data_IF_449557345372
#
_entry.id   IF_449557345372
#
_cell.length_a   1.000
_cell.length_b   1.000
_cell.length_c   1.000
_cell.angle_alpha   90.00
_cell.angle_beta   90.00
_cell.angle_gamma   90.00
#
_symmetry.space_group_name_H-M   'P 1'
#
loop_
_entity.id
_entity.type
_entity.pdbx_description
1 polymer ?
#
# COMPACT_ATOMS: atom_id res chain seq x y z
N UNK A 1 -5.13 -30.08 -11.96
CA UNK A 1 -4.72 -30.06 -10.59
C UNK A 1 -3.30 -30.76 -10.04
N UNK A 2 -2.44 -29.78 -9.41
CA UNK A 2 -1.32 -30.21 -8.75
C UNK A 2 -1.61 -30.54 -7.39
N UNK A 3 -2.22 -30.38 -6.65
CA UNK A 3 -2.37 -30.88 -5.11
C UNK A 3 -1.17 -31.74 -4.36
N UNK A 4 -0.51 -31.61 -3.41
CA UNK A 4 0.81 -32.27 -3.34
C UNK A 4 1.77 -32.44 -4.53
N UNK A 5 1.80 -32.37 -5.49
CA UNK A 5 3.16 -32.25 -6.18
C UNK A 5 4.15 -32.06 -5.81
N UNK A 6 5.56 -32.57 -6.57
CA UNK A 6 6.81 -32.35 -6.37
C UNK A 6 7.28 -31.55 -7.50
N UNK A 7 8.03 -30.39 -7.44
CA UNK A 7 8.40 -29.90 -8.47
C UNK A 7 10.16 -29.26 -7.89
N UNK A 8 10.56 -30.36 -6.81
CA UNK A 8 11.74 -29.82 -6.14
C UNK A 8 13.10 -29.76 -7.32
N UNK A 9 13.63 -28.66 -7.39
CA UNK A 9 14.66 -28.68 -8.50
C UNK A 9 14.40 -28.37 -9.80
N UNK A 10 12.92 -28.65 -9.71
CA UNK A 10 12.80 -28.42 -11.18
C UNK A 10 12.55 -26.72 -12.05
N UNK A 11 12.94 -26.65 -13.11
CA UNK A 11 12.53 -25.28 -13.66
C UNK A 11 11.72 -25.46 -14.52
N UNK A 12 10.50 -24.03 -13.41
CA UNK A 12 9.38 -23.76 -14.27
C UNK A 12 9.53 -22.24 -14.75
N UNK A 13 10.49 -22.05 -14.95
CA UNK A 13 11.04 -20.52 -15.68
C UNK A 13 9.75 -20.49 -16.97
N UNK A 14 8.97 -19.29 -16.62
CA UNK A 14 7.69 -18.56 -17.79
C UNK A 14 6.70 -20.32 -18.13
N UNK A 15 6.74 -20.86 -17.14
CA UNK A 15 5.79 -21.95 -17.15
C UNK A 15 4.26 -21.31 -16.77
N UNK A 16 3.64 -22.01 -17.50
CA UNK A 16 1.98 -21.50 -17.73
C UNK A 16 1.53 -22.64 -16.63
N UNK A 17 0.98 -21.74 -15.23
CA UNK A 17 0.59 -22.32 -13.86
C UNK A 17 -0.43 -21.79 -13.61
N UNK A 18 -1.47 -21.44 -15.12
CA UNK A 18 -3.24 -21.00 -14.55
C UNK A 18 -3.55 -21.85 -14.11
N UNK A 19 -4.95 -21.48 -13.46
CA UNK A 19 -5.62 -22.39 -13.02
C UNK A 19 -5.68 -23.90 -12.30
N UNK A 20 -4.22 -24.29 -11.62
CA UNK A 20 -3.70 -25.01 -11.00
C UNK A 20 -3.86 -24.78 -9.43
N UNK A 21 -4.32 -25.78 -9.16
CA UNK A 21 -4.09 -26.23 -7.20
C UNK A 21 -3.05 -26.24 -6.89
N UNK A 22 -2.22 -25.32 -6.21
CA UNK A 22 -0.91 -25.56 -5.78
C UNK A 22 -1.15 -26.13 -4.32
N UNK A 23 -2.26 -26.37 -3.79
CA UNK A 23 -1.83 -26.21 -1.80
C UNK A 23 -1.33 -27.91 -1.85
N UNK A 24 -0.26 -27.69 -0.88
CA UNK A 24 0.66 -28.54 -0.84
C UNK A 24 1.76 -28.50 -1.38
N UNK A 25 1.70 -28.01 -2.58
CA UNK A 25 2.91 -28.25 -3.46
C UNK A 25 4.12 -27.95 -3.07
N UNK A 26 4.93 -29.16 -3.31
CA UNK A 26 6.86 -28.59 -3.07
C UNK A 26 7.29 -28.04 -4.07
N UNK A 27 7.78 -26.29 -4.19
CA UNK A 27 8.85 -25.87 -4.47
C UNK A 27 10.09 -25.78 -4.53
N UNK A 28 10.28 -26.47 -3.93
CA UNK A 28 11.88 -26.59 -2.80
C UNK A 28 12.89 -26.47 -3.89
N UNK A 29 13.39 -25.09 -4.46
CA UNK A 29 14.63 -25.18 -5.22
C UNK A 29 14.02 -24.92 -6.56
N UNK A 30 12.83 -24.96 -7.19
CA UNK A 30 11.92 -24.98 -8.61
C UNK A 30 12.40 -23.45 -8.84
N UNK A 31 12.85 -22.90 -9.69
CA UNK A 31 13.08 -22.26 -10.60
C UNK A 31 11.91 -21.28 -11.15
N UNK A 32 11.62 -20.45 -10.50
CA UNK A 32 9.59 -19.58 -10.65
C UNK A 32 9.99 -18.18 -11.42
N UNK A 33 10.58 -17.70 -11.70
CA UNK A 33 11.10 -16.36 -12.62
C UNK A 33 9.65 -16.45 -13.75
N UNK A 34 9.16 -15.52 -13.88
CA UNK A 34 8.01 -15.05 -15.15
C UNK A 34 7.02 -16.19 -15.37
N UNK A 35 6.67 -16.98 -14.42
CA UNK A 35 5.85 -17.89 -14.04
C UNK A 35 4.33 -17.03 -14.45
N UNK A 36 3.21 -17.21 -15.38
CA UNK A 36 2.50 -17.23 -15.41
C UNK A 36 1.25 -18.02 -14.52
N UNK A 37 0.91 -17.22 -13.97
CA UNK A 37 -0.21 -17.46 -12.35
C UNK A 37 -1.66 -17.34 -12.89
N UNK A 38 -1.98 -16.77 -13.79
CA UNK A 38 -3.23 -15.84 -14.30
C UNK A 38 -3.24 -14.40 -13.88
N UNK A 39 -4.87 -14.22 -14.57
CA UNK A 39 -5.02 -12.82 -14.66
C UNK A 39 -4.73 -12.30 -13.09
N UNK A 40 -4.40 -10.88 -13.26
CA UNK A 40 -3.89 -10.44 -11.86
C UNK A 40 -3.04 -10.77 -10.57
N UNK A 41 -2.37 -12.03 -11.22
CA UNK A 41 -1.20 -12.97 -10.24
C UNK A 41 -2.31 -14.00 -9.52
N UNK A 42 -3.67 -13.96 -9.86
CA UNK A 42 -4.61 -14.61 -8.59
C UNK A 42 -4.56 -16.59 -8.82
N UNK A 43 -4.20 -17.03 -8.24
CA UNK A 43 -4.24 -18.53 -8.04
C UNK A 43 -5.93 -19.04 -8.12
N UNK A 44 -6.14 -20.56 -8.29
CA UNK A 44 -7.14 -21.01 -8.71
C UNK A 44 -8.20 -20.87 -6.64
N UNK A 45 -7.12 -21.21 -5.91
CA UNK A 45 -7.95 -20.94 -4.82
C UNK A 45 -8.19 -19.62 -4.19
N UNK A 46 -7.84 -18.31 -4.93
CA UNK A 46 -8.33 -17.09 -4.61
C UNK A 46 -9.94 -16.73 -4.72
N UNK A 47 -9.66 -17.12 -6.51
CA UNK A 47 -10.75 -17.49 -7.32
C UNK A 47 -11.91 -17.99 -7.13
N UNK A 48 -11.77 -19.39 -6.31
CA UNK A 48 -12.55 -20.11 -5.30
C UNK A 48 -13.24 -19.56 -4.59
N UNK A 49 -12.40 -18.42 -3.75
CA UNK A 49 -12.20 -18.17 -2.47
C UNK A 49 -13.59 -16.54 -2.74
N UNK A 50 -13.04 -15.88 -4.09
CA UNK A 50 -13.82 -14.88 -4.65
C UNK A 50 -15.46 -15.40 -4.82
N UNK A 51 -15.18 -16.43 -5.44
CA UNK A 51 -16.66 -17.16 -5.87
C UNK A 51 -17.40 -17.61 -4.64
N UNK A 52 -17.35 -18.36 -3.96
CA UNK A 52 -17.75 -18.30 -2.98
C UNK A 52 -18.67 -17.63 -1.94
N UNK A 53 -17.69 -16.38 -1.81
CA UNK A 53 -17.65 -14.94 -0.93
C UNK A 53 -18.96 -14.44 -1.44
N UNK A 54 -19.06 -14.40 -2.84
CA UNK A 54 -20.17 -13.41 -3.67
C UNK A 54 -21.43 -14.52 -3.53
N UNK A 55 -21.33 -16.00 -3.46
CA UNK A 55 -22.24 -16.69 -3.51
C UNK A 55 -22.90 -17.02 -2.04
N UNK A 56 -22.26 -15.87 -1.32
CA UNK A 56 -22.67 -15.94 0.25
C UNK A 56 -22.57 -16.73 0.94
N UNK A 57 -21.74 -18.06 0.97
CA UNK A 57 -21.14 -19.12 1.56
C UNK A 57 -19.60 -18.25 2.04
N UNK A 58 -19.46 -18.01 3.29
CA UNK A 58 -18.85 -17.46 3.94
C UNK A 58 -17.53 -18.66 4.81
N UNK A 59 -18.08 -19.38 4.77
CA UNK A 59 -17.35 -20.45 5.64
C UNK A 59 -16.57 -21.01 4.44
N UNK A 60 -16.87 -21.38 3.69
CA UNK A 60 -15.78 -21.98 2.55
C UNK A 60 -15.06 -21.01 1.60
N UNK A 61 -15.43 -19.70 2.07
CA UNK A 61 -14.33 -18.40 1.30
C UNK A 61 -13.61 -18.71 2.11
N UNK A 62 -13.69 -18.25 3.17
CA UNK A 62 -12.47 -18.41 4.94
C UNK A 62 -11.77 -19.50 4.52
N UNK A 63 -12.15 -20.45 4.07
CA UNK A 63 -11.15 -21.91 4.01
C UNK A 63 -10.51 -21.76 2.61
N UNK A 64 -11.05 -21.45 1.45
CA UNK A 64 -10.21 -20.86 0.33
C UNK A 64 -9.40 -19.83 0.87
N UNK A 65 -9.94 -18.79 1.08
CA UNK A 65 -8.62 -17.83 1.23
C UNK A 65 -7.37 -18.06 2.48
N UNK A 66 -7.13 -18.86 3.11
CA UNK A 66 -6.29 -19.71 3.75
C UNK A 66 -5.81 -20.97 3.35
N UNK A 67 -6.27 -21.34 2.42
CA UNK A 67 -5.09 -22.65 1.35
C UNK A 67 -4.77 -21.23 0.38
N UNK A 68 -5.30 -20.31 -0.22
CA UNK A 68 -4.46 -19.28 -1.02
C UNK A 68 -3.81 -18.95 0.07
N UNK A 69 -3.66 -18.30 1.19
CA UNK A 69 -2.70 -17.84 2.22
C UNK A 69 -1.46 -18.89 1.84
N UNK A 70 -1.55 -20.05 2.29
CA UNK A 70 -0.61 -20.98 2.69
C UNK A 70 0.29 -21.26 1.22
N UNK A 71 -0.59 -21.18 0.33
CA UNK A 71 0.04 -21.15 -1.45
C UNK A 71 1.00 -19.96 -1.55
N UNK A 72 0.67 -19.25 -1.61
CA UNK A 72 1.45 -17.72 -1.55
C UNK A 72 2.47 -17.58 -0.80
N UNK A 73 2.33 -17.87 0.72
CA UNK A 73 3.39 -18.11 1.31
C UNK A 73 4.27 -19.04 1.15
N UNK A 74 3.79 -20.14 0.79
CA UNK A 74 5.18 -21.20 -0.09
C UNK A 74 5.88 -20.52 -1.77
N UNK A 75 5.02 -19.83 -2.26
CA UNK A 75 5.28 -19.57 -3.12
C UNK A 75 6.67 -18.07 -3.42
N UNK A 76 6.16 -17.32 -2.25
CA UNK A 76 6.84 -16.23 -1.98
C UNK A 76 8.27 -16.80 -1.22
N UNK A 77 8.23 -18.00 -0.29
CA UNK A 77 9.49 -18.45 0.33
C UNK A 77 10.90 -18.87 -0.80
N UNK A 78 9.77 -19.66 -2.00
CA UNK A 78 10.98 -19.80 -2.65
C UNK A 78 10.82 -19.13 -3.74
N UNK A 79 10.46 -17.83 -4.22
CA UNK A 79 10.87 -17.00 -4.81
C UNK A 79 11.73 -16.03 -4.51
N UNK A 80 11.74 -15.95 -3.29
CA UNK A 80 13.07 -15.17 -2.19
C UNK A 80 14.20 -15.66 -2.25
N UNK A 81 14.39 -17.13 -1.84
CA UNK A 81 15.68 -17.57 -2.00
C UNK A 81 16.19 -17.46 -4.04
N UNK A 82 15.34 -17.10 -4.88
CA UNK A 82 16.20 -17.06 -6.38
C UNK A 82 16.15 -15.50 -6.50
N UNK A 83 15.44 -14.30 -5.78
CA UNK A 83 15.37 -13.32 -6.32
C UNK A 83 14.79 -12.17 -5.82
N UNK A 84 14.88 -11.04 -5.05
CA UNK A 84 13.88 -10.05 -4.49
C UNK A 84 12.92 -9.41 -5.36
N UNK A 85 12.97 -9.78 -6.57
CA UNK A 85 12.42 -8.78 -7.98
C UNK A 85 10.64 -9.15 -7.51
N UNK A 86 10.42 -8.12 -8.95
CA UNK A 86 8.26 -7.72 -8.84
C UNK A 86 7.54 -9.22 -8.60
N UNK A 87 8.15 -10.62 -9.30
CA UNK A 87 7.44 -11.73 -8.81
C UNK A 87 6.92 -11.98 -7.30
N UNK A 88 8.20 -11.11 -6.42
CA UNK A 88 8.17 -11.59 -5.33
C UNK A 88 7.12 -10.46 -4.39
N UNK A 89 7.26 -9.57 -4.80
CA UNK A 89 6.24 -8.20 -4.62
C UNK A 89 5.00 -8.80 -4.43
N UNK A 90 4.29 -9.01 -5.85
CA UNK A 90 3.33 -9.88 -6.49
C UNK A 90 2.34 -10.58 -5.62
N UNK A 91 3.73 -11.72 -5.78
CA UNK A 91 2.68 -12.62 -4.43
C UNK A 91 2.75 -12.50 -3.13
N UNK A 92 3.87 -11.67 -2.66
CA UNK A 92 3.45 -11.16 -1.01
C UNK A 92 2.20 -10.05 -1.18
N UNK A 93 2.18 -9.30 -1.53
CA UNK A 93 1.04 -8.35 -1.97
C UNK A 93 -0.54 -9.38 -1.54
N UNK A 94 -0.41 -10.32 -2.21
CA UNK A 94 -1.38 -11.20 -2.87
C UNK A 94 -1.92 -12.11 -1.15
N UNK A 95 -0.85 -12.63 -0.63
CA UNK A 95 -0.75 -12.96 0.49
C UNK A 95 -1.38 -12.09 1.84
N UNK A 96 -1.17 -10.91 1.52
CA UNK A 96 -1.40 -9.69 2.41
C UNK A 96 -3.22 -9.90 2.39
N UNK A 97 -3.56 -9.93 1.26
CA UNK A 97 -5.17 -9.37 0.61
C UNK A 97 -5.55 -10.54 1.12
N UNK A 98 -5.43 -12.28 0.97
CA UNK A 98 -6.05 -12.86 0.92
C UNK A 98 -6.04 -12.72 2.21
N UNK A 99 -5.13 -13.32 3.55
CA UNK A 99 -5.01 -12.98 4.74
C UNK A 99 -5.77 -11.64 5.25
N UNK A 100 -6.18 -10.75 4.67
CA UNK A 100 -6.73 -9.11 4.65
C UNK A 100 -8.62 -10.03 4.67
N UNK A 101 -8.85 -10.88 4.09
CA UNK A 101 -10.29 -11.18 3.46
C UNK A 101 -10.68 -12.23 3.99
N UNK A 102 -9.44 -12.73 5.27
CA UNK A 102 -10.52 -13.67 6.22
C UNK A 102 -11.07 -12.99 7.52
N UNK A 103 -10.39 -11.92 7.75
CA UNK A 103 -11.09 -11.07 8.63
C UNK A 103 -12.15 -10.75 8.47
N UNK A 104 -12.69 -10.34 9.55
CA UNK A 104 -14.78 -9.73 9.74
C UNK A 104 -14.46 -8.41 9.10
N UNK A 105 -15.59 -8.07 8.23
CA UNK A 105 -15.40 -6.65 7.21
C UNK A 105 -15.27 -5.49 8.05
N UNK A 106 -15.79 -5.17 9.85
CA UNK A 106 -15.57 -4.37 10.59
C UNK A 106 -15.10 -4.18 11.82
N UNK A 107 -13.54 -5.41 11.31
CA UNK A 107 -12.81 -6.15 12.46
C UNK A 107 -11.52 -4.63 12.42
N UNK A 108 -11.27 -4.00 13.30
CA UNK A 108 -10.35 -2.75 13.26
C UNK A 108 -8.92 -3.19 12.51
N UNK A 109 -8.25 -4.57 12.51
CA UNK A 109 -7.31 -5.24 11.98
C UNK A 109 -7.56 -5.21 10.14
N UNK A 110 -8.85 -5.11 9.79
CA UNK A 110 -9.28 -5.53 8.57
C UNK A 110 -9.11 -4.05 8.32
N UNK A 111 -9.65 -3.08 8.35
CA UNK A 111 -9.72 -1.98 8.26
C UNK A 111 -8.05 -1.13 8.11
N UNK A 112 -7.37 -1.53 9.75
CA UNK A 112 -5.69 -1.05 9.54
C UNK A 112 -5.28 -1.50 8.37
N UNK A 113 -5.35 -3.05 7.81
CA UNK A 113 -4.80 -3.75 7.11
C UNK A 113 -5.22 -3.37 5.30
N UNK A 114 -6.55 -2.61 5.67
CA UNK A 114 -6.84 -1.87 3.97
C UNK A 114 -6.08 -0.57 3.95
N UNK A 115 -6.45 0.03 5.25
CA UNK A 115 -5.42 1.32 4.67
C UNK A 115 -4.00 0.95 4.61
N UNK A 116 -3.38 0.14 5.38
CA UNK A 116 -2.04 0.12 4.39
C UNK A 116 -1.37 -0.40 3.14
N UNK A 117 -3.00 -1.36 2.83
CA UNK A 117 -2.89 -1.41 1.30
C UNK A 117 -2.87 -0.29 0.17
N UNK A 118 -3.68 0.79 0.61
CA UNK A 118 -4.33 1.77 -0.08
C UNK A 118 -3.63 2.92 0.36
N UNK A 119 -2.65 2.91 1.22
CA UNK A 119 -1.78 4.43 1.59
C UNK A 119 -0.13 3.44 0.93
N UNK A 120 0.52 2.46 1.42
CA UNK A 120 1.64 1.93 0.99
C UNK A 120 1.93 0.78 0.22
N UNK A 121 0.28 -0.07 0.03
CA UNK A 121 0.53 -0.62 -0.77
C UNK A 121 1.40 -2.12 -0.39
N UNK A 122 1.06 -2.24 1.28
CA UNK A 122 2.12 -2.80 1.83
C UNK A 122 3.60 -2.85 1.88
N UNK A 123 3.91 -1.50 1.52
CA UNK A 123 5.24 -1.47 1.16
C UNK A 123 5.99 -1.82 -0.25
N UNK A 124 4.83 -2.76 -1.04
CA UNK A 124 5.65 -3.09 -2.39
C UNK A 124 4.78 -2.09 -3.45
N UNK A 125 4.08 -1.32 -3.55
CA UNK A 125 3.81 -0.49 -4.62
C UNK A 125 3.97 0.73 -4.78
N UNK A 126 5.46 1.54 -5.02
CA UNK A 126 5.82 2.80 -4.62
C UNK A 126 4.66 3.91 -5.22
N UNK A 127 4.20 3.32 -6.44
CA UNK A 127 2.84 4.33 -6.54
C UNK A 127 2.36 4.88 -5.46
N UNK A 128 1.59 3.72 -5.09
CA UNK A 128 0.43 4.32 -3.74
C UNK A 128 1.20 5.17 -2.87
N UNK A 129 2.52 4.98 -2.22
CA UNK A 129 3.11 5.42 -1.25
C UNK A 129 3.06 7.26 -1.45
N UNK A 130 4.01 7.48 -3.07
CA UNK A 130 4.04 8.60 -3.63
C UNK A 130 2.81 9.47 -3.64
N UNK A 131 1.12 8.48 -4.33
CA UNK A 131 -0.18 9.19 -3.93
C UNK A 131 -0.61 9.58 -2.55
N UNK A 132 -0.12 8.89 -1.91
CA UNK A 132 -0.31 8.79 -0.46
C UNK A 132 0.21 10.18 0.35
N UNK A 133 1.45 10.76 -0.43
CA UNK A 133 2.23 12.10 0.10
C UNK A 133 1.61 12.85 -0.51
N UNK A 134 1.19 12.73 -1.78
CA UNK A 134 0.50 14.37 -2.40
C UNK A 134 -0.94 14.16 -1.79
N UNK A 135 -1.31 13.12 -1.43
CA UNK A 135 -2.47 13.23 -0.67
C UNK A 135 -2.55 13.80 0.67
N UNK A 136 -1.82 13.29 1.60
CA UNK A 136 -1.13 13.63 2.56
C UNK A 136 -1.02 15.15 2.75
N UNK A 137 -0.28 15.87 1.81
CA UNK A 137 0.55 17.09 1.41
C UNK A 137 -0.60 18.23 1.39
N UNK A 138 -1.67 17.60 0.18
CA UNK A 138 -3.07 18.68 -0.31
C UNK A 138 -4.12 18.53 1.05
N UNK A 139 -4.35 17.58 1.70
CA UNK A 139 -5.46 17.48 2.57
C UNK A 139 -5.02 18.68 3.64
N UNK A 140 -3.30 18.34 4.12
CA UNK A 140 -3.40 19.22 5.00
C UNK A 140 -3.07 20.83 4.82
N UNK A 141 -2.78 21.00 3.71
CA UNK A 141 -2.72 22.34 2.95
C UNK A 141 -4.16 23.07 3.01
N UNK A 142 -5.35 22.12 2.76
CA UNK A 142 -6.78 22.89 2.69
C UNK A 142 -7.09 22.79 4.50
N UNK A 143 -6.68 21.71 5.46
CA UNK A 143 -7.18 22.14 6.74
C UNK A 143 -6.56 22.94 7.19
N UNK A 144 -5.16 23.41 6.90
CA UNK A 144 -4.99 25.01 7.23
C UNK A 144 -5.40 26.12 6.87
N UNK A 145 -5.74 25.85 5.58
CA UNK A 145 -6.53 27.38 4.70
C UNK A 145 -7.98 27.03 5.77
N UNK A 146 -8.68 25.91 6.34
CA UNK A 146 -9.79 25.98 7.27
C UNK A 146 -9.37 26.98 8.48
N UNK A 147 -8.54 26.43 9.20
CA UNK A 147 -8.26 27.13 10.45
C UNK A 147 -7.57 28.62 10.38
N UNK A 148 -6.95 28.48 9.18
CA UNK A 148 -5.42 29.44 9.03
C UNK A 148 -3.97 29.39 9.12
N UNK A 149 -3.23 30.61 8.84
CA UNK A 149 -1.48 30.00 9.16
C UNK A 149 -1.54 31.69 9.33
N UNK A 150 -0.39 32.09 9.95
CA UNK A 150 0.65 33.03 9.89
C UNK A 150 1.45 33.42 9.51
N UNK A 151 2.11 34.31 8.27
CA UNK A 151 2.84 34.52 7.74
C UNK A 151 2.92 35.25 7.73
N UNK A 152 4.21 36.26 7.80
CA UNK A 152 4.88 37.51 8.05
C UNK A 152 3.55 37.91 9.37
N UNK A 153 2.83 39.38 8.56
CA UNK A 153 2.00 40.13 9.20
C UNK A 153 0.63 39.66 8.89
N UNK A 154 0.54 39.00 7.75
CA UNK A 154 -0.73 38.43 7.30
C UNK A 154 -1.44 37.09 8.00
N UNK A 155 -2.66 37.12 7.57
CA UNK A 155 -3.28 35.47 8.35
C UNK A 155 -4.12 35.31 7.09
N UNK A 156 -2.80 34.24 6.44
CA UNK A 156 -3.40 33.57 5.40
C UNK A 156 -4.48 32.44 5.43
N UNK A 157 -6.28 32.40 5.19
CA UNK A 157 -7.58 31.57 5.67
C UNK A 157 -7.91 31.36 4.62
N UNK A 158 -8.84 30.55 4.19
CA UNK A 158 -10.14 30.78 2.87
C UNK A 158 -11.03 31.18 3.79
N UNK A 159 -11.35 32.18 3.08
CA UNK A 159 -12.18 33.27 3.16
C UNK A 159 -13.86 33.72 1.96
N UNK A 160 -14.74 33.36 2.15
CA UNK A 160 -16.12 33.50 1.38
C UNK A 160 -16.20 34.50 0.58
N UNK A 161 -15.23 35.60 0.42
CA UNK A 161 -14.85 36.68 0.37
C UNK A 161 -14.10 37.26 -1.31
N UNK A 162 -13.13 36.11 -0.98
CA UNK A 162 -11.68 36.01 -2.22
C UNK A 162 -12.28 35.86 -3.41
N UNK A 163 -11.45 35.85 -4.12
CA UNK A 163 -11.49 35.97 -5.60
C UNK A 163 -10.85 34.11 -5.33
N UNK A 164 -11.32 33.46 -6.71
CA UNK A 164 -10.78 32.10 -7.19
C UNK A 164 -9.05 32.40 -7.25
N UNK A 165 -8.84 33.46 -7.81
CA UNK A 165 -7.03 33.37 -8.21
C UNK A 165 -6.46 33.80 -6.61
N UNK A 166 -7.53 34.21 -5.76
CA UNK A 166 -6.70 34.70 -4.23
C UNK A 166 -6.63 33.57 -3.33
N UNK A 167 -7.61 32.51 -4.07
CA UNK A 167 -8.17 31.48 -2.95
C UNK A 167 -6.74 30.41 -3.63
N UNK A 168 -6.54 30.52 -5.00
CA UNK A 168 -5.58 29.46 -5.83
C UNK A 168 -4.22 29.84 -4.74
N UNK A 169 -3.59 31.75 -4.95
CA UNK A 169 -2.49 31.72 -4.13
C UNK A 169 -2.37 31.58 -2.81
N UNK A 170 -3.31 31.61 -1.86
CA UNK A 170 -3.51 31.10 -0.74
C UNK A 170 -3.04 29.51 -0.39
N UNK A 171 -3.92 28.80 -1.83
CA UNK A 171 -3.43 27.64 -1.02
C UNK A 171 -2.50 27.47 -1.74
N UNK A 172 -1.59 27.43 -2.21
CA UNK A 172 0.03 27.66 -3.44
C UNK A 172 0.68 27.65 -1.90
N UNK A 173 0.31 28.93 -1.10
CA UNK A 173 1.51 29.32 0.18
C UNK A 173 0.99 28.04 1.16
N UNK A 174 -0.19 27.87 1.62
CA UNK A 174 -0.54 26.60 2.50
C UNK A 174 -0.02 25.16 1.83
N UNK A 175 0.31 24.75 0.26
CA UNK A 175 0.72 23.52 -0.25
C UNK A 175 2.21 23.73 0.14
N UNK A 176 2.83 24.96 -0.34
CA UNK A 176 4.03 25.13 0.24
C UNK A 176 4.48 25.00 1.86
N UNK A 177 4.01 25.40 2.90
CA UNK A 177 3.82 25.20 3.96
C UNK A 177 3.35 23.86 4.22
N UNK A 178 2.82 22.97 3.88
CA UNK A 178 2.30 21.68 4.20
C UNK A 178 3.93 20.70 3.72
N UNK A 179 4.31 21.13 2.46
CA UNK A 179 5.60 20.37 1.75
C UNK A 179 6.79 20.53 3.11
N UNK A 180 7.13 21.78 3.34
CA UNK A 180 7.82 22.11 4.85
C UNK A 180 7.96 21.41 5.82
N UNK A 181 6.91 21.15 6.21
CA UNK A 181 6.22 20.64 7.30
C UNK A 181 6.52 18.79 7.20
N UNK A 182 5.40 18.25 6.24
CA UNK A 182 5.67 16.84 5.97
C UNK A 182 6.89 16.39 5.60
N UNK A 183 8.16 17.40 4.87
CA UNK A 183 9.68 17.23 4.68
C UNK A 183 10.35 17.47 6.39
N UNK A 184 10.00 17.90 6.92
CA UNK A 184 10.72 18.41 8.08
C UNK A 184 11.72 19.21 8.36
N UNK A 185 11.31 20.18 6.88
CA UNK A 185 12.86 20.89 6.88
C UNK A 185 12.36 22.72 8.10
N UNK A 186 11.22 22.75 8.25
CA UNK A 186 11.17 23.65 9.16
C UNK A 186 10.94 24.87 8.81
N UNK A 187 11.05 26.13 8.05
CA UNK A 187 11.74 27.34 7.63
C UNK A 187 11.06 28.52 8.82
N UNK A 188 10.37 27.89 9.28
CA UNK A 188 9.85 29.12 10.20
C UNK A 188 8.58 30.34 9.77
N UNK A 189 8.98 30.49 8.96
CA UNK A 189 8.23 31.51 7.93
C UNK A 189 6.77 31.30 7.86
N UNK A 190 6.03 30.51 8.14
CA UNK A 190 4.71 30.24 8.30
C UNK A 190 4.37 29.54 9.34
N UNK A 191 3.52 29.78 10.23
CA UNK A 191 3.45 29.11 11.46
C UNK A 191 1.75 28.98 11.67
N UNK A 192 1.27 27.76 12.26
CA UNK A 192 0.10 27.47 12.33
C UNK A 192 -0.33 28.63 13.38
N UNK A 193 -1.69 28.72 12.87
CA UNK A 193 -2.42 29.59 13.98
C UNK A 193 -3.51 28.61 14.83
N UNK A 194 -3.31 28.68 16.36
CA UNK A 194 -4.55 28.29 17.06
C UNK A 194 -4.53 26.35 17.39
N UNK A 195 -4.46 25.37 18.50
CA UNK A 195 -4.01 24.42 18.99
C UNK A 195 -4.38 23.36 18.10
N UNK A 196 -5.41 23.72 16.89
CA UNK A 196 -5.92 22.27 16.34
C UNK A 196 -4.69 22.54 14.73
N UNK A 197 -3.91 23.61 14.33
CA UNK A 197 -3.33 24.14 13.09
C UNK A 197 -2.10 23.15 13.61
N UNK A 198 -1.79 23.83 15.16
CA UNK A 198 -0.11 23.19 16.08
C UNK A 198 -0.67 21.67 15.98
N UNK A 199 -1.86 21.03 16.19
CA UNK A 199 -1.58 19.75 16.23
C UNK A 199 -1.60 18.78 15.18
N UNK A 200 -2.16 19.63 13.67
CA UNK A 200 -2.28 19.20 12.33
C UNK A 200 -0.34 19.25 12.34
N UNK A 201 0.07 20.09 12.55
CA UNK A 201 1.60 20.27 11.99
C UNK A 201 2.21 19.10 13.18
N UNK A 202 1.74 19.18 14.05
CA UNK A 202 2.74 17.62 14.39
C UNK A 202 2.29 16.47 14.12
N UNK A 203 1.15 16.25 13.43
CA UNK A 203 0.64 15.12 13.48
C UNK A 203 1.08 14.77 11.69
N UNK A 204 1.38 15.99 10.50
CA UNK A 204 1.84 15.77 9.36
C UNK A 204 3.12 15.58 9.41
N UNK A 205 4.14 16.06 10.38
CA UNK A 205 5.40 16.09 10.40
C UNK A 205 5.92 14.30 10.71
N UNK A 206 4.84 13.93 11.96
CA UNK A 206 4.97 12.19 12.09
C UNK A 206 5.16 11.26 11.10
N UNK A 207 3.87 11.74 10.26
CA UNK A 207 3.43 10.90 9.43
C UNK A 207 4.41 11.09 8.57
N UNK A 208 4.50 12.10 7.76
CA UNK A 208 5.78 12.39 6.41
C UNK A 208 7.29 11.82 7.04
N UNK A 209 7.59 11.95 8.12
CA UNK A 209 8.54 10.78 8.58
C UNK A 209 8.46 9.30 8.30
N UNK A 210 7.78 8.67 8.86
CA UNK A 210 7.03 7.55 8.63
C UNK A 210 6.72 7.11 6.89
N UNK A 211 6.11 7.68 6.35
CA UNK A 211 5.99 7.69 5.09
C UNK A 211 7.09 7.90 4.11
N UNK A 212 8.13 8.86 3.99
CA UNK A 212 9.43 8.67 3.92
C UNK A 212 10.33 7.84 4.12
N UNK A 213 10.04 7.46 5.17
CA UNK A 213 10.98 5.48 5.23
C UNK A 213 10.64 4.61 4.60
N UNK A 214 9.45 4.82 4.65
CA UNK A 214 8.82 3.44 3.68
C UNK A 214 8.90 3.61 2.08
N UNK A 215 9.07 5.03 1.85
CA UNK A 215 9.60 5.41 0.61
C UNK A 215 10.71 4.69 0.21
N UNK A 216 11.65 4.71 0.85
CA UNK A 216 13.22 4.92 1.00
C UNK A 216 13.38 3.31 0.49
N UNK A 217 12.57 2.47 1.88
CA UNK A 217 12.81 1.15 1.99
C UNK A 217 12.00 0.31 0.49
N UNK A 218 10.97 0.84 0.14
CA UNK A 218 10.44 0.61 -1.01
C UNK A 218 11.49 0.44 -2.06
N UNK A 219 12.02 1.96 -2.53
CA UNK A 219 12.89 2.34 -3.94
C UNK A 219 14.12 1.45 -3.55
N UNK A 220 15.18 1.27 -2.46
CA UNK A 220 15.80 0.33 -2.31
C UNK A 220 15.77 -0.87 -2.63
N UNK A 221 14.72 -1.64 -2.27
CA UNK A 221 14.25 -3.27 -2.53
C UNK A 221 14.43 -3.06 -3.96
N UNK A 222 13.57 -2.46 -4.55
CA UNK A 222 13.43 -2.33 -6.07
C UNK A 222 14.65 -2.07 -7.16
N UNK A 223 15.30 -1.18 -6.44
CA UNK A 223 16.82 -0.84 -7.26
C UNK A 223 17.96 -2.29 -6.78
N UNK A 224 17.97 -3.04 -5.85
CA UNK A 224 18.55 -3.85 -5.44
C UNK A 224 17.86 -5.04 -6.59
N UNK A 225 16.77 -4.93 -6.96
CA UNK A 225 16.38 -6.59 -7.28
C UNK A 225 17.30 -6.16 -9.13
N UNK A 226 17.59 -4.73 -9.44
CA UNK A 226 18.28 -4.77 -10.92
C UNK A 226 19.56 -5.20 -10.95
#
# INVERSE_FOLDING_TARGET
NLFKASFEGANLKAANMKNCNFLGVDFSGAKLNNVDWGEEHKIINEIEAEEANAAGDKQTAIEKYKEAEDVYRNLKINLQSQTLGEDVGNVFLREMITKRKQLPLFSPLRIASKIAYLTTGYGEKIGNIIYTIIGTIVSCAFLYGIEGVSYADKLLKFEGTQTFTEMLNIFGDLFYFSVVVFSTVGFGEILPIGPIGKTLMIFEGLIGGLILAILIIAVYKHLMDR
#
